data_IF_537489131018
#
_entry.id   IF_537489131018
#
_cell.length_a   1.000
_cell.length_b   1.000
_cell.length_c   1.000
_cell.angle_alpha   90.00
_cell.angle_beta   90.00
_cell.angle_gamma   90.00
#
_symmetry.space_group_name_H-M   'P 1'
#
loop_
_entity.id
_entity.type
_entity.pdbx_description
1 polymer ?
#
# COMPACT_ATOMS: atom_id res chain seq x y z
N UNK A 1 -32.90 36.38 23.62
CA UNK A 1 -33.04 35.24 23.50
C UNK A 1 -31.37 35.07 22.65
N UNK A 2 -30.51 34.66 23.39
CA UNK A 2 -28.90 34.50 23.21
C UNK A 2 -28.85 32.73 22.57
N UNK A 3 -29.06 32.60 21.32
CA UNK A 3 -28.41 31.07 21.32
C UNK A 3 -26.80 30.77 21.05
N UNK A 4 -27.02 29.62 22.57
CA UNK A 4 -25.43 29.46 22.35
C UNK A 4 -25.04 28.69 21.35
N UNK A 5 -23.93 28.98 20.29
CA UNK A 5 -23.17 28.04 19.49
C UNK A 5 -22.73 27.10 20.11
N UNK A 6 -22.66 25.31 19.98
CA UNK A 6 -21.42 24.66 20.77
C UNK A 6 -20.56 24.40 19.59
N UNK A 7 -19.01 24.82 20.44
CA UNK A 7 -17.84 24.44 19.87
C UNK A 7 -18.07 23.15 19.02
N UNK A 8 -17.75 22.89 17.75
CA UNK A 8 -16.88 21.91 17.54
C UNK A 8 -15.65 21.54 17.56
N UNK A 9 -14.96 21.08 18.72
CA UNK A 9 -13.62 20.64 19.12
C UNK A 9 -13.75 19.22 18.34
N UNK A 10 -13.31 19.34 17.25
CA UNK A 10 -13.07 17.77 16.20
C UNK A 10 -11.38 17.75 16.68
N UNK A 11 -10.59 17.47 17.61
CA UNK A 11 -9.60 16.70 17.28
C UNK A 11 -9.60 15.53 16.71
N UNK A 12 -9.22 14.97 15.51
CA UNK A 12 -8.62 14.04 15.03
C UNK A 12 -7.65 13.13 15.69
N UNK A 13 -7.30 12.78 16.67
CA UNK A 13 -6.53 12.11 17.15
C UNK A 13 -6.77 10.84 16.22
N UNK A 14 -5.46 11.14 15.13
CA UNK A 14 -4.95 9.45 14.33
C UNK A 14 -4.21 8.51 15.18
N UNK A 15 -4.72 8.30 15.62
CA UNK A 15 -4.10 6.75 16.46
C UNK A 15 -3.50 5.63 15.70
N UNK A 16 -2.05 6.18 15.84
CA UNK A 16 -0.87 5.67 15.69
C UNK A 16 -1.14 4.26 16.38
N UNK A 17 -1.30 2.82 15.86
CA UNK A 17 -1.72 1.83 16.53
C UNK A 17 -0.27 1.16 16.78
N UNK A 18 0.16 1.36 18.20
CA UNK A 18 1.30 1.03 19.06
C UNK A 18 0.84 -0.41 19.21
N UNK A 19 1.62 -1.37 18.63
CA UNK A 19 1.90 -2.78 18.99
C UNK A 19 3.32 -2.73 20.85
N UNK A 20 2.60 -3.17 21.30
CA UNK A 20 3.43 -3.42 22.69
C UNK A 20 3.92 -4.89 22.34
N UNK A 21 5.33 -4.80 21.64
CA UNK A 21 6.22 -6.54 22.11
C UNK A 21 6.28 -6.32 23.75
N UNK A 22 5.71 -7.73 24.30
CA UNK A 22 5.54 -8.30 25.37
C UNK A 22 7.07 -8.87 25.33
N UNK A 23 7.99 -8.04 25.69
CA UNK A 23 9.81 -8.79 26.22
C UNK A 23 9.05 -9.19 27.42
N UNK A 24 9.39 -10.80 27.67
CA UNK A 24 9.66 -11.34 29.02
C UNK A 24 11.08 -10.73 29.58
N UNK A 25 10.81 -10.18 31.22
CA UNK A 25 11.72 -9.95 31.91
C UNK A 25 12.90 -10.95 31.97
N UNK A 26 14.28 -11.03 31.39
CA UNK A 26 15.40 -11.57 31.30
C UNK A 26 15.59 -11.86 32.94
N UNK A 27 16.24 -12.42 33.72
CA UNK A 27 16.75 -12.57 35.13
C UNK A 27 18.23 -11.76 35.13
N UNK A 28 18.54 -11.32 36.58
CA UNK A 28 20.21 -10.47 36.65
C UNK A 28 20.96 -11.43 36.17
N UNK A 29 22.02 -10.31 35.51
CA UNK A 29 23.08 -11.01 34.88
C UNK A 29 24.07 -11.71 36.29
N UNK A 30 24.75 -12.36 36.22
CA UNK A 30 25.73 -12.93 37.14
C UNK A 30 27.22 -12.56 36.94
N UNK A 31 27.87 -12.13 38.01
CA UNK A 31 29.13 -11.21 38.02
C UNK A 31 30.46 -11.98 37.12
N UNK A 32 31.06 -11.20 36.69
CA UNK A 32 32.31 -11.78 35.68
C UNK A 32 33.42 -12.64 36.18
N UNK A 33 33.42 -13.83 35.52
CA UNK A 33 34.34 -15.11 35.84
C UNK A 33 35.21 -14.23 34.96
N UNK A 34 36.48 -14.55 35.56
CA UNK A 34 37.91 -14.55 34.85
C UNK A 34 38.17 -15.33 33.90
N UNK A 35 38.65 -14.09 33.19
CA UNK A 35 39.23 -14.29 31.38
C UNK A 35 40.06 -15.40 31.31
N UNK A 36 39.56 -17.00 30.82
CA UNK A 36 40.67 -18.10 30.20
C UNK A 36 41.28 -17.47 28.73
N UNK A 37 42.29 -17.37 29.01
CA UNK A 37 43.25 -17.54 27.20
C UNK A 37 42.65 -18.15 26.55
N UNK A 38 41.63 -18.30 25.44
CA UNK A 38 41.04 -19.38 24.42
C UNK A 38 42.01 -20.07 23.75
N UNK A 39 41.30 -21.08 23.62
CA UNK A 39 42.14 -22.22 23.31
C UNK A 39 41.78 -22.35 21.80
N UNK A 40 42.92 -22.49 20.87
CA UNK A 40 42.61 -22.39 19.17
C UNK A 40 42.02 -23.01 18.58
N UNK A 41 40.81 -22.38 18.32
CA UNK A 41 39.80 -22.38 17.42
C UNK A 41 39.56 -23.28 16.72
N UNK A 42 38.91 -24.34 16.20
CA UNK A 42 38.86 -25.84 15.30
C UNK A 42 38.10 -25.26 14.00
N UNK A 43 38.24 -25.22 13.14
CA UNK A 43 37.99 -25.00 11.57
C UNK A 43 36.69 -25.12 11.46
N UNK A 44 36.02 -24.93 11.42
CA UNK A 44 34.53 -25.48 11.17
C UNK A 44 34.60 -25.85 10.08
N UNK A 45 33.81 -27.56 9.99
CA UNK A 45 34.29 -28.32 8.19
C UNK A 45 33.38 -27.04 7.17
N UNK A 46 33.25 -27.52 6.03
CA UNK A 46 32.68 -26.71 4.87
C UNK A 46 31.01 -26.79 5.30
N UNK A 47 30.66 -25.70 5.30
CA UNK A 47 29.02 -25.59 5.36
C UNK A 47 29.04 -26.56 3.88
N UNK A 48 27.45 -27.33 4.00
CA UNK A 48 27.64 -28.22 2.92
C UNK A 48 26.58 -27.20 2.25
N UNK A 49 26.72 -27.58 0.60
CA UNK A 49 25.76 -26.75 -0.42
C UNK A 49 25.06 -26.77 -0.20
N UNK A 50 24.09 -25.35 -0.55
CA UNK A 50 22.45 -25.28 -0.35
C UNK A 50 21.76 -26.28 -1.01
N UNK A 51 20.98 -26.98 -0.28
CA UNK A 51 20.25 -28.16 -1.36
C UNK A 51 19.09 -26.60 -2.20
N UNK A 52 18.78 -27.49 -3.57
CA UNK A 52 18.01 -26.22 -3.99
C UNK A 52 16.33 -26.73 -3.49
N UNK A 53 15.86 -25.40 -3.03
CA UNK A 53 14.37 -25.69 -2.82
C UNK A 53 13.65 -25.89 -3.84
N UNK A 54 12.57 -26.39 -3.99
CA UNK A 54 12.50 -27.01 -5.05
C UNK A 54 11.33 -25.29 -5.14
N UNK A 55 11.44 -25.27 -6.71
CA UNK A 55 10.83 -24.60 -7.09
C UNK A 55 9.35 -24.92 -7.84
N UNK A 56 8.51 -24.20 -7.25
CA UNK A 56 6.81 -24.25 -7.62
C UNK A 56 7.07 -24.15 -8.69
N UNK A 57 6.23 -24.75 -9.44
CA UNK A 57 5.62 -24.50 -10.78
C UNK A 57 4.98 -22.94 -11.14
N UNK A 58 5.70 -22.60 -11.56
CA UNK A 58 5.22 -21.14 -12.39
C UNK A 58 3.43 -21.39 -12.92
N UNK A 59 2.63 -20.20 -12.59
CA UNK A 59 1.65 -20.02 -12.89
C UNK A 59 1.21 -20.03 -14.27
N UNK A 60 0.71 -21.88 -15.02
CA UNK A 60 0.27 -22.47 -16.37
C UNK A 60 -1.38 -21.84 -16.45
N UNK A 61 -1.66 -20.93 -17.19
CA UNK A 61 -2.70 -20.73 -17.83
C UNK A 61 -2.76 -21.19 -18.67
N UNK A 62 -4.67 -22.04 -19.28
CA UNK A 62 -4.52 -21.92 -20.90
C UNK A 62 -5.27 -20.82 -21.13
N UNK A 63 -5.32 -20.05 -22.06
CA UNK A 63 -5.86 -18.71 -22.64
C UNK A 63 -6.44 -19.55 -23.77
N UNK A 64 -6.67 -20.63 -24.02
CA UNK A 64 -7.75 -20.88 -25.20
C UNK A 64 -9.10 -21.10 -24.87
N UNK A 65 -9.00 -21.32 -23.18
CA UNK A 65 -10.35 -22.05 -22.89
C UNK A 65 -10.93 -20.42 -21.70
N UNK A 66 -11.22 -19.63 -21.81
CA UNK A 66 -11.39 -18.38 -20.87
C UNK A 66 -13.04 -18.59 -20.68
N UNK A 67 -13.15 -18.76 -19.66
CA UNK A 67 -14.68 -18.09 -18.92
C UNK A 67 -15.00 -16.67 -19.25
N UNK A 68 -16.30 -16.37 -19.13
CA UNK A 68 -16.61 -14.89 -19.23
C UNK A 68 -17.40 -14.85 -17.74
N UNK A 69 -16.90 -13.41 -16.86
CA UNK A 69 -17.67 -13.27 -15.57
C UNK A 69 -18.44 -12.05 -16.28
N UNK A 70 -19.66 -11.63 -16.08
CA UNK A 70 -20.29 -10.92 -15.81
C UNK A 70 -20.70 -10.33 -14.74
N UNK A 71 -20.39 -9.19 -14.43
CA UNK A 71 -20.76 -8.39 -13.16
C UNK A 71 -22.47 -7.68 -13.15
N UNK A 72 -23.07 -8.50 -11.58
CA UNK A 72 -24.72 -8.40 -11.47
C UNK A 72 -24.97 -7.22 -12.17
N UNK A 73 -24.70 -5.63 -11.71
CA UNK A 73 -24.82 -4.19 -12.42
C UNK A 73 -24.33 -4.12 -14.00
N UNK A 74 -24.40 -4.74 -14.56
CA UNK A 74 -24.40 -4.62 -15.81
C UNK A 74 -23.40 -4.00 -16.27
N UNK A 75 -22.24 -3.52 -15.64
CA UNK A 75 -21.52 -2.40 -16.05
C UNK A 75 -20.23 -2.68 -17.03
N UNK A 76 -19.52 -4.61 -16.59
CA UNK A 76 -18.15 -4.74 -17.19
C UNK A 76 -18.86 -6.34 -17.07
N UNK A 77 -17.58 -7.06 -17.76
CA UNK A 77 -17.21 -8.36 -18.17
C UNK A 77 -16.20 -8.70 -18.25
N UNK A 78 -15.77 -9.51 -17.78
CA UNK A 78 -13.78 -10.04 -17.57
C UNK A 78 -13.56 -11.29 -17.68
N UNK A 79 -13.09 -11.84 -18.78
CA UNK A 79 -12.47 -13.01 -18.62
C UNK A 79 -11.43 -14.11 -17.78
N UNK A 80 -11.52 -15.11 -17.28
CA UNK A 80 -10.82 -15.81 -16.43
C UNK A 80 -10.73 -17.44 -17.07
N UNK A 81 -9.72 -17.83 -16.23
CA UNK A 81 -9.46 -19.21 -16.09
C UNK A 81 -10.83 -20.25 -15.66
N UNK A 82 -10.75 -21.34 -16.07
CA UNK A 82 -12.33 -22.38 -15.71
C UNK A 82 -11.37 -22.46 -14.05
N UNK A 83 -10.37 -22.91 -13.86
CA UNK A 83 -9.86 -23.50 -12.58
C UNK A 83 -9.61 -22.42 -11.78
N UNK A 84 -9.70 -21.26 -11.73
CA UNK A 84 -9.15 -19.59 -10.95
C UNK A 84 -10.55 -19.79 -10.06
N UNK A 85 -10.45 -19.16 -9.26
CA UNK A 85 -11.38 -19.14 -8.05
C UNK A 85 -12.07 -17.48 -8.29
N UNK A 86 -13.65 -17.09 -8.01
CA UNK A 86 -13.78 -16.11 -8.43
C UNK A 86 -14.91 -15.11 -7.04
N UNK A 87 -14.72 -14.34 -6.90
CA UNK A 87 -15.29 -13.57 -5.85
C UNK A 87 -16.15 -11.92 -5.87
N UNK A 88 -17.51 -12.08 -6.78
CA UNK A 88 -18.31 -10.76 -6.65
C UNK A 88 -18.36 -10.32 -6.01
N UNK A 89 -17.99 -8.49 -6.10
CA UNK A 89 -17.35 -7.79 -4.97
C UNK A 89 -18.69 -6.81 -5.42
N UNK A 90 -19.28 -6.15 -4.44
CA UNK A 90 -20.55 -5.12 -5.16
C UNK A 90 -20.03 -4.45 -5.74
N UNK A 91 -18.94 -3.48 -5.84
CA UNK A 91 -18.19 -2.91 -7.22
C UNK A 91 -17.55 -3.38 -7.82
N UNK A 92 -17.34 -4.66 -8.19
CA UNK A 92 -16.31 -5.27 -8.62
C UNK A 92 -16.35 -7.10 -8.77
N UNK A 93 -15.01 -7.19 -8.35
CA UNK A 93 -14.65 -8.93 -8.95
C UNK A 93 -13.51 -9.18 -8.68
N UNK A 94 -12.96 -10.03 -7.54
CA UNK A 94 -11.46 -10.82 -7.39
C UNK A 94 -11.81 -12.14 -7.69
N UNK A 95 -10.42 -12.38 -8.78
CA UNK A 95 -10.26 -13.42 -9.31
C UNK A 95 -9.21 -14.19 -9.03
N UNK A 96 -8.83 -15.10 -8.67
CA UNK A 96 -7.28 -15.79 -7.73
C UNK A 96 -7.12 -17.06 -8.41
N UNK A 97 -6.09 -17.15 -8.54
CA UNK A 97 -5.13 -18.47 -9.38
C UNK A 97 -5.41 -19.56 -8.06
N UNK A 98 -5.44 -20.88 -8.11
CA UNK A 98 -6.03 -21.93 -7.04
C UNK A 98 -4.98 -22.00 -6.10
N UNK A 99 -3.97 -21.50 -6.27
CA UNK A 99 -2.75 -20.75 -5.09
C UNK A 99 -2.80 -19.80 -4.07
N UNK A 100 -3.40 -19.16 -4.49
CA UNK A 100 -4.15 -17.60 -4.03
C UNK A 100 -2.70 -17.15 -4.21
N UNK A 101 -1.57 -17.51 -5.14
CA UNK A 101 -0.21 -16.27 -4.65
C UNK A 101 -0.68 -15.96 -6.35
N UNK A 102 -1.13 -15.80 -7.09
CA UNK A 102 -1.24 -14.88 -8.27
C UNK A 102 -3.08 -14.71 -8.47
N UNK A 103 -3.25 -13.35 -9.13
CA UNK A 103 -4.73 -12.77 -9.69
C UNK A 103 -5.22 -11.34 -10.41
N UNK A 104 -6.18 -11.84 -10.16
CA UNK A 104 -6.17 -10.21 -10.68
C UNK A 104 -7.86 -9.60 -9.51
N UNK A 105 -8.00 -8.28 -9.71
CA UNK A 105 -9.37 -7.74 -8.89
C UNK A 105 -9.65 -6.88 -10.20
N UNK A 106 -10.86 -6.66 -10.55
CA UNK A 106 -11.84 -5.41 -11.31
C UNK A 106 -12.43 -4.53 -10.43
N UNK A 107 -12.47 -3.40 -9.78
CA UNK A 107 -12.85 -2.59 -9.33
C UNK A 107 -13.45 -1.58 -10.27
N UNK A 108 -14.69 -1.32 -10.06
CA UNK A 108 -15.29 0.14 -10.68
C UNK A 108 -15.97 1.44 -9.56
N UNK A 109 -16.16 2.48 -10.79
CA UNK A 109 -16.66 3.51 -9.77
C UNK A 109 -17.71 4.93 -10.80
N UNK A 110 -18.90 4.60 -10.86
CA UNK A 110 -19.11 5.88 -11.59
C UNK A 110 -19.27 6.88 -11.08
N UNK A 111 -18.56 7.68 -11.66
CA UNK A 111 -17.87 9.00 -10.91
C UNK A 111 -18.86 10.11 -11.50
N UNK A 112 -19.79 10.28 -12.45
CA UNK A 112 -20.56 10.63 -12.69
C UNK A 112 -19.67 12.10 -13.78
N UNK A 113 -18.76 12.16 -14.24
CA UNK A 113 -17.96 13.32 -14.96
C UNK A 113 -16.59 12.41 -15.42
N UNK A 114 -16.42 12.78 -16.80
CA UNK A 114 -15.20 12.57 -17.45
C UNK A 114 -13.86 13.22 -16.60
N UNK A 115 -12.85 12.40 -16.19
CA UNK A 115 -11.69 13.43 -15.48
C UNK A 115 -10.65 13.29 -16.55
N UNK A 116 -9.46 14.06 -16.12
CA UNK A 116 -8.32 14.44 -16.65
C UNK A 116 -7.42 13.40 -16.16
N UNK A 117 -6.34 13.20 -17.26
CA UNK A 117 -4.94 12.27 -17.05
C UNK A 117 -4.60 12.10 -15.44
N UNK A 118 -4.57 13.74 -15.07
CA UNK A 118 -3.90 14.01 -13.81
C UNK A 118 -5.12 13.64 -12.59
N UNK A 119 -6.44 13.58 -13.41
CA UNK A 119 -7.77 13.83 -12.19
C UNK A 119 -7.45 11.90 -12.08
N UNK A 120 -7.30 11.24 -13.21
CA UNK A 120 -7.22 10.08 -12.94
C UNK A 120 -6.25 9.64 -12.00
N UNK A 121 -5.33 10.11 -12.34
CA UNK A 121 -3.65 9.58 -11.36
C UNK A 121 -4.35 9.44 -9.88
N UNK A 122 -4.66 10.70 -9.45
CA UNK A 122 -4.93 10.84 -8.19
C UNK A 122 -6.16 10.14 -7.56
N UNK A 123 -6.98 9.77 -8.76
CA UNK A 123 -7.72 8.73 -8.22
C UNK A 123 -7.32 7.58 -8.12
N UNK A 124 -6.33 7.45 -8.81
CA UNK A 124 -5.87 5.71 -8.86
C UNK A 124 -4.91 6.01 -7.13
N UNK A 125 -3.83 6.98 -6.93
CA UNK A 125 -3.30 7.35 -5.90
C UNK A 125 -4.35 6.92 -4.40
N UNK A 126 -5.42 7.88 -4.41
CA UNK A 126 -6.40 8.06 -3.49
C UNK A 126 -6.67 6.30 -3.00
N UNK A 127 -7.15 5.58 -4.06
CA UNK A 127 -7.72 3.97 -4.00
C UNK A 127 -6.54 3.34 -3.30
N UNK A 128 -4.97 3.44 -4.36
CA UNK A 128 -4.06 2.65 -3.28
C UNK A 128 -3.51 2.93 -2.13
N UNK A 129 -3.97 4.57 -1.37
CA UNK A 129 -3.78 4.49 -0.27
C UNK A 129 -4.90 3.68 0.62
N UNK A 130 -6.43 3.90 0.50
CA UNK A 130 -6.92 3.68 0.63
C UNK A 130 -7.22 1.91 1.30
N UNK A 131 -6.49 1.41 0.41
CA UNK A 131 -6.51 -0.24 0.20
C UNK A 131 -5.17 -0.62 0.68
N UNK A 132 -4.13 -0.01 0.49
CA UNK A 132 -2.55 -0.33 1.00
C UNK A 132 -2.13 0.34 1.57
N UNK A 133 -2.61 1.78 2.09
CA UNK A 133 -1.50 2.71 2.78
C UNK A 133 -1.68 2.41 4.15
N UNK A 134 -1.94 1.44 4.78
CA UNK A 134 -1.89 1.07 6.24
C UNK A 134 -1.79 0.05 6.80
N UNK A 135 -1.93 -0.11 8.37
CA UNK A 135 -1.58 -1.69 8.49
C UNK A 135 -0.52 -2.01 8.56
N UNK A 136 -0.37 -3.53 8.81
CA UNK A 136 0.75 -4.59 8.66
C UNK A 136 1.73 -4.96 7.66
N UNK A 137 1.16 -4.59 6.56
CA UNK A 137 1.31 -4.13 5.00
C UNK A 137 2.52 -3.18 5.34
N UNK A 138 4.10 -3.43 4.36
CA UNK A 138 4.94 -2.84 3.90
C UNK A 138 4.36 -2.50 3.00
N UNK A 139 3.44 -1.64 2.56
CA UNK A 139 3.40 -1.14 1.38
C UNK A 139 4.90 -0.46 0.72
N UNK A 140 5.25 -0.57 -0.53
CA UNK A 140 6.32 0.47 -1.78
C UNK A 140 6.24 0.91 -2.94
N UNK A 141 6.03 2.33 -3.56
CA UNK A 141 5.91 2.44 -4.42
C UNK A 141 6.80 2.10 -5.51
N UNK A 142 6.53 1.32 -6.77
CA UNK A 142 7.92 1.24 -7.66
C UNK A 142 8.08 1.44 -8.68
N UNK A 143 6.63 2.53 -9.40
CA UNK A 143 6.46 3.55 -10.23
C UNK A 143 4.85 3.84 -10.81
N UNK A 144 5.16 4.83 -11.45
CA UNK A 144 3.50 5.80 -11.65
C UNK A 144 3.99 6.00 -12.94
N UNK A 145 3.40 5.66 -14.08
CA UNK A 145 3.09 6.06 -15.82
C UNK A 145 1.82 6.59 -15.87
N UNK A 146 1.67 7.39 -17.18
CA UNK A 146 0.58 8.14 -17.55
C UNK A 146 1.19 7.34 -18.82
N UNK A 147 0.20 6.93 -19.57
CA UNK A 147 0.26 6.16 -21.03
C UNK A 147 -0.90 6.92 -21.80
N UNK A 148 -0.41 6.96 -23.32
CA UNK A 148 -1.09 7.89 -24.27
C UNK A 148 -2.35 7.08 -24.70
N UNK A 149 -3.50 6.34 -23.96
CA UNK A 149 -4.50 6.04 -24.13
C UNK A 149 -5.53 6.60 -22.90
N UNK A 150 -4.57 7.56 -21.88
CA UNK A 150 -5.58 8.06 -20.88
C UNK A 150 -5.06 7.43 -19.89
N UNK A 151 -5.08 6.04 -19.76
CA UNK A 151 -5.04 5.05 -18.52
C UNK A 151 -3.46 5.65 -17.83
N UNK A 152 -3.83 5.18 -16.32
CA UNK A 152 -2.85 5.55 -15.65
C UNK A 152 -2.42 3.90 -15.08
N UNK A 153 -1.18 3.98 -14.70
CA UNK A 153 -0.76 2.70 -14.23
C UNK A 153 0.26 2.95 -12.94
N UNK A 154 0.06 2.76 -12.01
CA UNK A 154 0.79 1.89 -10.98
C UNK A 154 1.72 0.71 -10.37
N UNK A 155 3.37 0.46 -10.06
CA UNK A 155 3.83 -0.89 -9.90
C UNK A 155 3.72 -0.22 -8.07
N UNK A 156 3.89 -1.09 -7.35
CA UNK A 156 4.14 -1.60 -6.05
C UNK A 156 4.21 -2.82 -5.47
N UNK A 157 4.79 -3.04 -4.29
CA UNK A 157 5.10 -3.80 -3.52
C UNK A 157 4.21 -3.89 -2.21
N UNK A 158 4.12 -4.76 -2.11
CA UNK A 158 3.66 -5.07 -0.42
C UNK A 158 4.31 -6.51 0.16
N UNK A 159 4.82 -6.11 1.48
CA UNK A 159 4.63 -7.62 1.91
C UNK A 159 4.04 -7.73 3.36
N UNK A 160 3.64 -8.84 3.87
CA UNK A 160 2.65 -9.63 4.93
C UNK A 160 3.86 -10.76 5.85
N UNK A 161 3.47 -10.74 6.38
CA UNK A 161 4.52 -11.90 7.20
C UNK A 161 3.61 -13.30 6.86
N UNK A 162 2.91 -13.53 6.60
CA UNK A 162 2.06 -14.76 6.54
C UNK A 162 2.46 -15.00 4.78
N UNK A 163 2.06 -14.21 4.19
CA UNK A 163 2.29 -15.22 2.72
C UNK A 163 3.19 -14.03 1.90
N UNK A 164 3.95 -13.24 2.91
CA UNK A 164 5.42 -13.00 1.85
C UNK A 164 5.48 -11.36 1.19
N UNK A 165 5.82 -11.33 0.10
CA UNK A 165 6.08 -10.21 -0.74
C UNK A 165 5.52 -10.33 -1.80
N UNK A 166 4.44 -9.22 -2.32
CA UNK A 166 3.77 -9.09 -3.76
C UNK A 166 4.48 -7.98 -4.55
N UNK A 167 4.31 -8.46 -5.54
CA UNK A 167 4.47 -7.38 -6.41
C UNK A 167 3.12 -7.12 -7.36
N UNK A 168 2.61 -6.12 -7.75
CA UNK A 168 1.64 -5.21 -7.59
C UNK A 168 1.38 -4.51 -8.91
N UNK A 169 0.39 -4.54 -9.89
CA UNK A 169 0.10 -3.47 -10.60
C UNK A 169 -1.05 -3.01 -11.06
N UNK A 170 -1.51 -2.20 -10.79
CA UNK A 170 -2.72 -1.18 -10.47
C UNK A 170 -2.98 0.04 -11.99
N UNK A 171 -4.24 -0.43 -12.71
CA UNK A 171 -4.05 0.09 -13.87
C UNK A 171 -5.49 1.36 -13.74
N UNK A 172 -5.81 2.35 -13.68
CA UNK A 172 -6.98 2.86 -13.80
C UNK A 172 -7.05 3.59 -15.12
N UNK A 173 -8.41 3.14 -15.70
CA UNK A 173 -8.85 3.62 -17.33
C UNK A 173 -10.34 3.72 -16.81
N UNK A 174 -10.78 4.73 -18.02
CA UNK A 174 -11.97 5.44 -17.79
C UNK A 174 -12.86 5.65 -19.43
N UNK A 175 -14.22 4.91 -19.17
CA UNK A 175 -14.97 4.84 -20.14
C UNK A 175 -16.68 5.77 -19.66
N UNK A 176 -16.39 6.59 -20.35
CA UNK A 176 -17.46 7.77 -20.10
C UNK A 176 -17.35 8.02 -18.77
N UNK A 177 -18.48 7.93 -18.02
CA UNK A 177 -18.28 8.65 -16.47
C UNK A 177 -17.67 7.07 -15.45
N UNK A 178 -17.69 6.45 -16.06
CA UNK A 178 -16.71 4.63 -15.07
C UNK A 178 -15.34 5.17 -15.15
N UNK A 179 -14.96 4.77 -13.97
CA UNK A 179 -13.24 4.23 -13.68
C UNK A 179 -13.57 3.08 -13.64
N UNK A 180 -12.41 2.62 -13.91
CA UNK A 180 -12.03 0.93 -13.57
C UNK A 180 -10.53 1.05 -13.33
N UNK A 181 -10.46 0.02 -12.08
CA UNK A 181 -9.29 -0.13 -11.81
C UNK A 181 -9.01 -1.65 -12.12
N UNK A 182 -8.28 -2.03 -12.82
CA UNK A 182 -7.58 -3.31 -12.60
C UNK A 182 -6.65 -3.39 -11.95
N UNK A 183 -6.26 -4.45 -10.67
CA UNK A 183 -4.97 -4.67 -10.27
C UNK A 183 -4.98 -5.98 -10.24
N UNK A 184 -3.49 -6.73 -10.80
CA UNK A 184 -3.03 -7.39 -10.79
C UNK A 184 -1.78 -8.01 -10.06
N UNK A 185 -1.84 -9.00 -8.92
CA UNK A 185 -1.10 -9.33 -8.19
C UNK A 185 -0.14 -10.79 -8.42
N UNK A 186 1.20 -11.09 -7.74
CA UNK A 186 1.34 -12.18 -7.84
C UNK A 186 2.55 -12.10 -6.82
N UNK A 187 3.38 -13.58 -6.14
CA UNK A 187 4.50 -13.37 -5.44
C UNK A 187 5.76 -12.78 -5.90
N UNK A 188 6.52 -12.05 -5.27
CA UNK A 188 7.41 -11.37 -5.72
C UNK A 188 8.35 -12.25 -6.43
N UNK A 189 8.64 -13.39 -6.04
CA UNK A 189 9.61 -14.81 -7.39
C UNK A 189 8.97 -14.91 -8.10
N UNK A 190 7.68 -14.95 -8.60
CA UNK A 190 6.79 -15.40 -9.48
C UNK A 190 6.34 -14.25 -10.86
N UNK A 191 6.90 -12.82 -10.34
CA UNK A 191 6.22 -12.15 -10.91
C UNK A 191 6.57 -11.70 -12.33
N UNK A 192 7.79 -12.11 -12.59
CA UNK A 192 8.32 -12.14 -14.21
C UNK A 192 7.22 -12.76 -14.83
N UNK A 193 7.42 -13.97 -14.51
CA UNK A 193 6.36 -15.15 -15.04
C UNK A 193 5.19 -14.90 -15.29
N UNK A 194 4.04 -14.41 -14.13
CA UNK A 194 2.92 -14.21 -13.69
C UNK A 194 2.00 -13.09 -14.35
N UNK A 195 3.37 -11.77 -14.80
CA UNK A 195 2.79 -10.50 -15.22
C UNK A 195 1.77 -10.76 -16.76
N UNK A 196 2.81 -11.36 -17.41
CA UNK A 196 2.45 -11.36 -19.14
C UNK A 196 0.74 -11.65 -18.87
N UNK A 197 0.65 -12.88 -18.50
CA UNK A 197 -0.81 -13.53 -18.57
C UNK A 197 -1.83 -12.79 -18.08
N UNK A 198 -1.27 -12.25 -16.24
CA UNK A 198 -2.34 -11.58 -15.79
C UNK A 198 -2.39 -10.09 -16.19
N UNK A 199 -1.72 -9.05 -16.97
CA UNK A 199 -1.93 -8.20 -17.96
C UNK A 199 -3.03 -8.78 -18.96
N UNK A 200 -2.47 -9.99 -20.05
CA UNK A 200 -3.41 -10.33 -20.91
C UNK A 200 -4.90 -10.73 -20.34
N UNK A 201 -5.11 -11.39 -18.61
CA UNK A 201 -6.44 -11.44 -18.80
C UNK A 201 -7.20 -10.29 -18.03
N UNK A 202 -6.04 -9.29 -17.45
CA UNK A 202 -6.48 -7.66 -16.78
C UNK A 202 -7.26 -7.40 -18.56
N UNK A 203 -6.87 -7.45 -19.61
CA UNK A 203 -6.90 -6.65 -20.88
C UNK A 203 -7.98 -7.59 -21.26
N UNK A 204 -8.59 -8.36 -20.84
CA UNK A 204 -10.06 -8.88 -21.41
C UNK A 204 -11.15 -7.86 -20.62
N UNK A 205 -11.17 -7.39 -19.50
CA UNK A 205 -12.61 -5.72 -19.62
C UNK A 205 -12.96 -5.91 -20.48
N UNK A 206 -14.04 -5.65 -20.11
CA UNK A 206 -14.87 -5.01 -21.49
C UNK A 206 -16.16 -4.29 -20.86
N UNK A 207 -15.84 -2.82 -20.74
CA UNK A 207 -17.22 -2.46 -20.29
C UNK A 207 -18.14 -2.20 -21.28
N UNK A 208 -19.86 -2.68 -20.29
CA UNK A 208 -20.98 -3.26 -20.92
C UNK A 208 -21.59 -1.72 -20.84
N UNK A 209 -22.66 -1.55 -20.09
CA UNK A 209 -23.76 -0.32 -19.84
C UNK A 209 -22.81 1.08 -18.93
N UNK A 210 -22.36 2.03 -19.53
CA UNK A 210 -21.31 3.04 -19.17
C UNK A 210 -22.45 4.23 -18.93
N UNK A 211 -23.52 3.74 -19.23
CA UNK A 211 -25.04 5.06 -18.91
C UNK A 211 -24.65 5.82 -17.15
N UNK A 212 -24.70 6.78 -17.15
CA UNK A 212 -24.50 7.09 -15.70
C UNK A 212 -25.59 6.61 -15.15
N UNK A 213 -25.34 6.36 -14.27
CA UNK A 213 -26.45 5.21 -12.81
C UNK A 213 -27.63 6.80 -13.10
N UNK A 214 -28.74 5.95 -12.78
CA UNK A 214 -29.41 7.05 -12.13
C UNK A 214 -29.76 7.55 -11.04
N UNK A 215 -28.66 7.10 -9.99
CA UNK A 215 -28.63 7.96 -8.91
C UNK A 215 -27.13 8.24 -8.81
N UNK A 216 -26.75 9.02 -9.21
CA UNK A 216 -25.35 9.65 -9.65
C UNK A 216 -25.20 10.84 -8.22
N UNK A 217 -24.17 10.16 -6.82
CA UNK A 217 -24.18 11.08 -5.88
C UNK A 217 -24.27 12.01 -6.50
N UNK A 218 -25.12 13.05 -6.01
CA UNK A 218 -24.64 14.50 -6.22
C UNK A 218 -23.27 14.96 -5.78
N UNK A 219 -22.60 15.83 -6.71
CA UNK A 219 -21.39 15.83 -6.49
C UNK A 219 -21.05 16.82 -4.93
N UNK A 220 -20.58 15.96 -4.18
CA UNK A 220 -19.92 16.87 -3.09
C UNK A 220 -18.70 17.89 -3.26
N UNK A 221 -19.17 18.52 -2.42
CA UNK A 221 -18.08 19.81 -2.82
C UNK A 221 -16.99 19.56 -2.89
N UNK A 222 -15.99 20.03 -4.19
CA UNK A 222 -14.76 19.04 -4.71
C UNK A 222 -13.86 18.96 -3.64
N UNK A 223 -13.83 17.52 -3.24
CA UNK A 223 -12.83 16.88 -2.28
C UNK A 223 -11.48 17.48 -2.56
N UNK A 224 -10.70 17.78 -1.65
CA UNK A 224 -9.44 18.23 -1.32
C UNK A 224 -8.60 16.92 -2.80
N UNK A 225 -7.60 17.49 -3.78
CA UNK A 225 -7.25 16.93 -4.72
C UNK A 225 -6.20 16.06 -3.77
N UNK A 226 -6.32 14.65 -3.84
CA UNK A 226 -5.30 14.16 -2.98
C UNK A 226 -3.41 14.04 -3.89
N UNK A 227 -2.32 14.46 -2.89
CA UNK A 227 -1.17 13.83 -3.94
C UNK A 227 -0.45 13.21 -2.97
N UNK A 228 -0.13 12.55 -3.53
CA UNK A 228 1.49 11.33 -2.76
C UNK A 228 2.99 11.64 -2.93
N UNK A 229 2.99 12.10 -1.89
CA UNK A 229 4.38 12.43 -1.47
C UNK A 229 5.38 11.80 -0.79
N UNK A 230 5.90 11.35 -0.82
CA UNK A 230 7.56 10.66 -0.25
C UNK A 230 8.75 11.15 -0.12
N UNK A 231 9.98 11.24 1.32
CA UNK A 231 11.21 11.83 0.87
C UNK A 231 11.44 11.34 -0.57
N UNK A 232 12.74 12.13 -1.17
CA UNK A 232 13.15 11.67 -2.66
C UNK A 232 13.72 10.08 -2.24
N UNK A 233 14.23 9.72 -1.45
CA UNK A 233 14.90 8.00 -0.99
C UNK A 233 13.28 7.16 -1.54
N UNK A 234 12.17 7.35 -1.35
CA UNK A 234 11.12 6.81 -1.95
C UNK A 234 11.00 5.66 -0.83
N UNK A 235 11.65 5.47 0.69
CA UNK A 235 11.45 4.85 1.54
C UNK A 235 10.13 4.82 2.28
N UNK A 236 9.37 5.82 2.17
CA UNK A 236 7.83 5.82 2.73
C UNK A 236 7.38 7.15 1.67
N UNK A 237 5.79 6.96 1.73
CA UNK A 237 5.33 7.94 1.17
C UNK A 237 3.74 8.25 1.95
N UNK A 238 3.33 9.48 2.04
CA UNK A 238 1.96 9.43 2.74
C UNK A 238 0.81 10.51 1.55
N UNK A 239 -0.29 10.57 2.08
CA UNK A 239 -1.33 11.37 0.45
C UNK A 239 -1.17 12.64 1.77
N UNK A 240 -1.06 13.67 1.03
CA UNK A 240 -1.35 15.32 1.36
C UNK A 240 -2.43 15.89 0.55
N UNK A 241 -3.09 16.48 0.96
CA UNK A 241 -4.67 17.22 0.16
C UNK A 241 -3.38 18.44 -0.86
N UNK A 242 -3.96 18.88 -2.28
CA UNK A 242 -2.99 18.86 -2.84
C UNK A 242 -2.26 20.90 -2.34
N UNK A 243 -3.56 20.95 -1.97
CA UNK A 243 -3.70 22.58 -1.73
C UNK A 243 -2.90 23.16 -0.52
N UNK A 244 -2.26 21.73 -0.04
CA UNK A 244 -1.06 22.06 1.18
C UNK A 244 0.64 21.91 0.61
N UNK A 245 1.33 23.47 0.64
CA UNK A 245 2.01 23.44 0.68
C UNK A 245 3.39 22.28 0.62
N UNK A 246 4.20 22.23 -0.01
CA UNK A 246 5.47 21.47 0.51
C UNK A 246 6.63 22.24 0.82
N UNK A 247 6.68 22.45 1.89
CA UNK A 247 7.76 23.46 2.55
C UNK A 247 9.32 22.49 2.73
N UNK A 248 9.35 21.32 3.15
CA UNK A 248 10.58 20.85 2.74
C UNK A 248 10.53 19.10 2.57
N UNK A 249 11.06 18.83 1.41
CA UNK A 249 11.29 17.36 0.64
C UNK A 249 12.70 17.44 0.78
N UNK A 250 13.35 16.04 1.39
CA UNK A 250 14.73 15.43 1.32
C UNK A 250 14.93 14.44 1.68
N UNK A 251 16.36 13.96 1.24
CA UNK A 251 15.95 12.02 1.12
C UNK A 251 15.47 11.72 2.24
N UNK A 252 15.17 12.04 3.41
CA UNK A 252 14.75 10.80 4.76
C UNK A 252 13.51 11.74 5.03
N UNK A 253 13.04 12.99 4.90
CA UNK A 253 12.23 14.10 5.19
C UNK A 253 11.29 14.79 4.44
N UNK A 254 9.80 14.90 4.75
CA UNK A 254 8.52 15.74 3.96
C UNK A 254 8.31 16.49 5.13
N UNK A 255 7.85 17.62 4.62
CA UNK A 255 6.85 18.36 5.64
C UNK A 255 6.19 19.13 4.42
N UNK A 256 4.74 19.32 5.21
CA UNK A 256 3.67 19.77 4.23
C UNK A 256 2.91 20.25 5.40
N UNK A 257 2.01 21.87 4.96
CA UNK A 257 1.70 23.10 5.62
C UNK A 257 0.54 23.09 4.64
N UNK A 258 -0.87 22.77 5.95
CA UNK A 258 -2.63 23.40 5.50
C UNK A 258 -2.51 24.79 4.14
N UNK A 259 -2.81 24.35 3.65
CA UNK A 259 -3.56 25.90 2.81
C UNK A 259 -3.52 27.61 3.82
N UNK A 260 -4.28 27.00 4.93
CA UNK A 260 -4.26 27.92 5.98
C UNK A 260 -2.97 28.38 7.17
N UNK A 261 -2.12 27.47 6.48
CA UNK A 261 -0.74 27.34 8.04
C UNK A 261 -0.97 27.02 9.19
N UNK A 262 -2.69 26.22 9.69
CA UNK A 262 -3.24 25.65 10.79
C UNK A 262 -2.34 24.39 11.06
N UNK A 263 -1.85 23.78 10.39
CA UNK A 263 -1.65 22.41 10.14
C UNK A 263 -0.50 21.96 9.26
N UNK A 264 0.95 21.54 10.38
CA UNK A 264 2.05 20.96 10.01
C UNK A 264 1.74 19.70 10.25
N UNK A 265 2.34 18.63 8.65
CA UNK A 265 2.62 17.54 8.69
C UNK A 265 3.75 16.99 8.51
N UNK A 266 4.70 16.74 9.40
CA UNK A 266 6.43 16.05 8.58
C UNK A 266 6.13 14.26 9.14
N UNK A 267 7.02 14.02 8.26
CA UNK A 267 7.22 12.59 8.25
C UNK A 267 8.86 12.79 8.15
N UNK A 268 9.65 11.53 8.40
CA UNK A 268 10.82 11.36 8.64
C UNK A 268 11.53 10.12 8.44
N UNK A 269 12.29 9.80 8.16
CA UNK A 269 12.85 8.16 8.56
C UNK A 269 14.28 8.11 9.30
N UNK A 270 14.50 7.76 10.04
CA UNK A 270 15.62 7.79 11.13
C UNK A 270 16.14 6.30 11.44
N UNK A 271 17.56 6.59 10.88
CA UNK A 271 18.35 5.30 11.30
C UNK A 271 18.65 5.73 12.91
N UNK A 272 18.20 5.02 13.34
CA UNK A 272 19.14 5.20 15.06
C UNK A 272 20.36 4.40 14.79
N UNK A 273 21.22 5.44 15.49
CA UNK A 273 22.77 4.76 15.90
C UNK A 273 22.62 3.43 16.75
N UNK A 274 23.37 2.36 15.93
CA UNK A 274 23.61 1.22 16.58
C UNK A 274 22.03 0.01 16.47
N UNK A 275 21.16 0.53 15.42
CA UNK A 275 20.22 -0.30 15.14
C UNK A 275 20.58 -1.59 14.56
N UNK A 276 21.72 -1.54 13.71
CA UNK A 276 22.38 -3.07 13.05
C UNK A 276 22.83 -3.62 14.43
N UNK A 277 23.27 -3.55 15.38
CA UNK A 277 24.37 -4.06 16.80
C UNK A 277 23.79 -4.11 17.61
N UNK A 278 22.43 -3.45 18.20
CA UNK A 278 21.89 -3.32 18.85
C UNK A 278 20.76 -2.90 19.04
N UNK A 279 18.90 -3.89 18.63
CA UNK A 279 18.17 -3.43 17.74
C UNK A 279 17.09 -3.07 19.06
N UNK A 280 17.28 -3.58 20.63
CA UNK A 280 16.46 -3.41 21.44
C UNK A 280 16.85 -2.13 22.10
N UNK A 281 18.74 -1.76 21.87
CA UNK A 281 18.52 -0.22 22.46
C UNK A 281 18.08 1.05 21.01
N UNK A 282 18.13 0.69 19.97
CA UNK A 282 17.03 1.25 19.24
C UNK A 282 15.79 1.26 19.16
N UNK A 283 15.33 0.36 19.50
CA UNK A 283 13.97 0.55 20.08
C UNK A 283 13.54 1.65 20.66
N UNK A 284 14.45 0.86 22.28
CA UNK A 284 14.39 1.44 23.43
C UNK A 284 14.53 3.43 23.25
N UNK A 285 14.81 3.69 22.18
CA UNK A 285 15.39 5.12 22.04
C UNK A 285 14.29 5.68 21.04
N UNK A 286 13.97 4.85 19.90
CA UNK A 286 12.48 5.06 19.20
C UNK A 286 11.33 5.42 20.56
N UNK A 287 11.21 4.55 21.49
CA UNK A 287 9.87 4.80 22.15
C UNK A 287 10.43 6.32 22.96
N UNK A 288 11.65 6.37 23.59
CA UNK A 288 11.76 7.42 24.32
C UNK A 288 11.28 8.87 23.09
N UNK A 289 11.81 9.01 22.20
CA UNK A 289 11.58 10.09 21.54
C UNK A 289 9.94 10.04 21.01
N UNK A 290 9.06 8.92 21.00
CA UNK A 290 7.89 9.47 20.80
C UNK A 290 7.02 9.55 22.42
N UNK A 291 7.74 9.81 23.61
CA UNK A 291 7.50 10.17 24.45
C UNK A 291 7.52 11.61 24.68
N UNK A 292 9.09 11.87 24.28
CA UNK A 292 9.29 13.15 24.15
C UNK A 292 8.07 14.25 22.90
N UNK A 293 7.93 13.73 21.85
CA UNK A 293 7.09 13.90 20.92
C UNK A 293 5.82 14.53 21.61
N UNK A 294 5.27 13.35 22.06
CA UNK A 294 3.90 13.72 22.91
C UNK A 294 3.99 14.57 23.61
N UNK A 295 5.14 15.22 24.54
CA UNK A 295 5.19 15.91 25.88
C UNK A 295 5.37 17.13 25.13
N UNK A 296 5.90 17.61 24.04
CA UNK A 296 6.26 18.58 23.23
C UNK A 296 4.73 19.20 22.66
N UNK A 297 3.87 18.55 22.36
CA UNK A 297 2.47 18.40 21.51
C UNK A 297 1.43 18.39 22.76
N UNK A 298 1.71 17.75 23.63
CA UNK A 298 0.77 17.94 24.89
C UNK A 298 0.36 19.33 25.43
N UNK A 299 1.33 20.87 25.02
CA UNK A 299 1.02 21.75 25.46
C UNK A 299 0.42 22.38 24.66
N UNK A 300 -0.23 22.14 23.44
CA UNK A 300 -0.62 22.45 22.12
C UNK A 300 -1.98 22.34 22.16
N UNK A 301 -2.52 21.47 23.26
CA UNK A 301 -4.07 21.29 23.23
C UNK A 301 -4.67 21.85 24.61
#
# INVERSE_FOLDING_TARGET
>A
MKRKIPDPLLVFVLAALLFLFACQSAPPAASPAATATPAPATVPPPAAAPVPVPTEPAVSINVDSLKMFSHNTGRFSVNYPPNWEIFPQENGVIVLDPSGKAGYTVVFSDVAQKYTTDQLEQYLIGFLAQNFGGGENQFKALGLEQRSDGSVVAQFSTRNPQSGAFINQATASQTDTIVFIVYTSALEEQWEQARPILQKLAQTLKPLDTSPGKTAPTPTPTPPVWGLIGPNSKEFGFLFASDWEITEQSDNRVVVNSADGEMVFSAENRVWPGADSNPAAATEAALAEIENLKSTYADLQ
#
